data_IF_640874699984
#
_entry.id   IF_640874699984
#
_cell.length_a   1.000
_cell.length_b   1.000
_cell.length_c   1.000
_cell.angle_alpha   90.00
_cell.angle_beta   90.00
_cell.angle_gamma   90.00
#
_symmetry.space_group_name_H-M   'P 1'
#
loop_
_entity.id
_entity.type
_entity.pdbx_description
1 polymer ?
#
# COMPACT_ATOMS: atom_id res chain seq x y z
N UNK A 1 -6.76 39.11 52.37
CA UNK A 1 -6.81 39.95 51.53
C UNK A 1 -7.96 39.74 50.91
N UNK A 2 -8.97 40.58 51.05
CA UNK A 2 -9.53 42.14 50.78
C UNK A 2 -9.58 42.08 49.28
N UNK A 3 -10.86 42.73 49.16
CA UNK A 3 -11.63 43.13 47.87
C UNK A 3 -11.17 44.29 46.93
N UNK A 4 -11.75 43.66 45.76
CA UNK A 4 -11.49 45.49 44.87
C UNK A 4 -12.40 44.65 43.39
N UNK A 5 -14.24 44.55 43.51
CA UNK A 5 -15.02 45.85 43.50
C UNK A 5 -14.37 47.03 42.31
N UNK A 6 -14.76 46.79 40.92
CA UNK A 6 -15.04 48.52 40.22
C UNK A 6 -15.76 48.12 38.77
N UNK A 7 -17.06 47.69 38.98
CA UNK A 7 -17.87 48.62 38.17
C UNK A 7 -17.30 49.75 37.22
N UNK A 8 -18.09 49.76 36.06
CA UNK A 8 -18.86 51.17 35.55
C UNK A 8 -19.62 50.45 33.77
N UNK A 9 -20.88 50.71 33.82
CA UNK A 9 -21.80 50.31 33.00
C UNK A 9 -21.74 52.03 31.72
N UNK A 10 -22.63 52.52 31.20
CA UNK A 10 -23.54 51.58 29.84
C UNK A 10 -23.29 52.62 28.89
N UNK A 11 -24.26 51.76 27.47
CA UNK A 11 -24.94 52.61 26.77
C UNK A 11 -25.72 51.39 25.72
N UNK A 12 -27.05 51.03 26.20
CA UNK A 12 -28.76 52.10 25.51
C UNK A 12 -28.13 51.71 23.79
N UNK A 13 -29.31 51.29 23.26
CA UNK A 13 -30.66 51.39 23.14
C UNK A 13 -31.23 50.09 22.18
N UNK A 14 -32.06 49.57 23.05
CA UNK A 14 -33.66 49.26 22.44
C UNK A 14 -34.38 49.64 20.89
N UNK A 15 -35.36 48.60 20.22
CA UNK A 15 -36.65 48.62 20.57
C UNK A 15 -37.00 47.55 20.06
N UNK A 16 -37.85 46.62 21.04
CA UNK A 16 -39.12 46.32 20.33
C UNK A 16 -39.97 45.60 18.91
N UNK A 17 -40.69 44.92 19.17
CA UNK A 17 -42.00 44.38 20.08
C UNK A 17 -42.50 43.14 19.83
N UNK A 18 -43.19 42.40 21.12
CA UNK A 18 -44.33 41.90 22.02
C UNK A 18 -45.28 41.58 21.23
N UNK A 19 -45.74 40.28 21.55
CA UNK A 19 -47.61 39.79 21.20
C UNK A 19 -47.03 38.39 21.01
N UNK A 20 -47.28 37.53 22.23
CA UNK A 20 -48.59 36.57 22.78
C UNK A 20 -49.36 35.96 22.27
N UNK A 21 -49.57 34.92 22.37
CA UNK A 21 -49.67 34.26 23.79
C UNK A 21 -50.09 32.57 23.30
N UNK A 22 -49.54 31.57 24.43
CA UNK A 22 -50.09 30.55 25.15
C UNK A 22 -50.53 29.05 24.40
N UNK A 23 -49.84 28.09 24.86
CA UNK A 23 -49.64 27.35 25.86
C UNK A 23 -48.74 26.22 25.89
N UNK A 24 -47.91 25.34 26.93
CA UNK A 24 -47.01 24.34 26.99
C UNK A 24 -45.37 24.92 27.26
N UNK A 25 -45.33 24.81 28.77
CA UNK A 25 -44.10 24.77 29.18
C UNK A 25 -43.26 23.56 29.81
N UNK A 26 -42.53 23.35 28.85
CA UNK A 26 -41.02 22.72 29.60
C UNK A 26 -39.74 22.95 28.82
N UNK A 27 -38.82 23.49 29.53
CA UNK A 27 -37.35 23.27 30.04
C UNK A 27 -36.37 22.42 29.47
N UNK A 28 -35.28 23.28 29.09
CA UNK A 28 -34.05 23.85 29.53
C UNK A 28 -33.43 24.33 28.15
N UNK A 29 -32.67 25.28 28.11
CA UNK A 29 -31.61 26.23 27.68
C UNK A 29 -30.80 24.70 27.01
N UNK A 30 -29.82 24.92 25.98
CA UNK A 30 -28.86 25.96 25.36
C UNK A 30 -28.48 25.44 24.05
N UNK A 31 -27.46 26.53 23.46
CA UNK A 31 -25.84 26.50 22.79
C UNK A 31 -26.03 26.13 21.64
N UNK A 32 -25.53 26.25 20.52
CA UNK A 32 -24.60 26.18 19.19
C UNK A 32 -24.78 24.96 19.01
N UNK A 33 -25.90 24.94 17.28
CA UNK A 33 -25.74 23.68 16.55
C UNK A 33 -24.67 22.87 16.70
N UNK A 34 -24.27 21.68 16.69
CA UNK A 34 -23.23 20.97 16.03
C UNK A 34 -22.91 21.39 14.98
N UNK A 35 -22.05 21.57 14.07
CA UNK A 35 -22.06 21.56 12.80
C UNK A 35 -21.54 19.79 12.64
N UNK A 36 -22.69 19.95 11.81
CA UNK A 36 -22.95 18.34 11.65
C UNK A 36 -21.48 18.33 10.70
N UNK A 37 -20.54 17.47 11.20
CA UNK A 37 -19.31 16.82 10.01
C UNK A 37 -19.78 16.66 9.16
N UNK A 38 -19.03 17.13 8.21
CA UNK A 38 -19.74 16.74 6.55
C UNK A 38 -19.47 15.54 6.74
N UNK A 39 -20.79 14.38 6.01
CA UNK A 39 -20.35 12.95 6.01
C UNK A 39 -18.86 12.36 5.32
N UNK A 40 -18.32 12.02 6.45
CA UNK A 40 -17.27 11.49 5.71
C UNK A 40 -17.53 10.12 5.18
N UNK A 41 -16.84 10.19 3.81
CA UNK A 41 -17.19 9.10 2.78
C UNK A 41 -17.39 7.45 3.74
N UNK A 42 -18.22 7.21 4.37
CA UNK A 42 -17.95 5.81 4.70
C UNK A 42 -18.03 4.68 3.35
N UNK A 43 -16.94 3.65 3.08
CA UNK A 43 -17.02 2.65 2.33
C UNK A 43 -17.86 2.06 2.07
N UNK A 44 -18.63 2.26 1.14
CA UNK A 44 -20.06 1.36 0.65
C UNK A 44 -19.36 -0.22 0.63
N UNK A 45 -20.40 -1.23 1.06
CA UNK A 45 -20.61 -2.70 1.15
C UNK A 45 -19.64 -2.83 -0.31
N UNK A 46 -20.17 -2.07 -1.55
CA UNK A 46 -19.69 -2.77 -2.64
C UNK A 46 -17.91 -2.28 -2.94
N UNK A 47 -17.56 -1.48 -2.01
CA UNK A 47 -15.99 -0.95 -2.18
C UNK A 47 -14.85 -2.52 -0.91
N UNK A 48 -15.74 -2.39 -0.30
CA UNK A 48 -14.84 -3.53 0.78
C UNK A 48 -15.04 -4.90 0.24
N UNK A 49 -16.07 -5.02 -0.15
CA UNK A 49 -16.07 -6.57 -1.41
C UNK A 49 -14.96 -6.76 -2.51
N UNK A 50 -14.60 -5.47 -3.17
CA UNK A 50 -13.28 -5.57 -3.94
C UNK A 50 -11.67 -5.56 -3.40
N UNK A 51 -11.81 -6.08 -2.04
CA UNK A 51 -10.59 -5.32 -1.31
C UNK A 51 -10.32 -7.39 -0.34
N UNK A 52 -9.03 -7.62 -0.79
CA UNK A 52 -8.84 -8.27 -0.57
C UNK A 52 -7.49 -8.43 0.21
N UNK A 53 -7.51 -9.47 1.24
CA UNK A 53 -6.27 -9.72 2.33
C UNK A 53 -5.40 -10.63 1.34
N UNK A 54 -3.92 -9.76 1.12
CA UNK A 54 -2.89 -10.47 0.82
C UNK A 54 -1.36 -10.60 1.12
N UNK A 55 -0.19 -10.70 0.67
CA UNK A 55 1.20 -10.39 0.71
C UNK A 55 1.95 -9.91 -0.32
N UNK A 56 2.49 -9.27 0.42
CA UNK A 56 3.90 -8.34 -0.54
C UNK A 56 4.95 -8.85 0.74
N UNK A 57 6.41 -9.52 -0.30
CA UNK A 57 7.70 -9.50 0.14
C UNK A 57 8.31 -8.20 0.33
N UNK A 58 9.30 -8.21 1.85
CA UNK A 58 9.98 -7.46 1.51
C UNK A 58 11.14 -8.32 2.47
N UNK A 59 11.82 -7.18 2.17
CA UNK A 59 13.81 -7.43 2.89
C UNK A 59 13.80 -7.25 4.04
N UNK A 60 14.55 -7.64 5.00
CA UNK A 60 14.89 -7.98 6.17
C UNK A 60 16.59 -8.49 6.04
N UNK A 61 17.28 -7.79 7.05
CA UNK A 61 18.93 -7.69 6.98
C UNK A 61 19.25 -8.76 8.14
N UNK A 62 19.75 -10.26 8.14
CA UNK A 62 19.51 -10.96 9.08
C UNK A 62 21.55 -11.64 8.85
N UNK A 63 22.00 -10.30 9.84
CA UNK A 63 23.73 -10.93 10.07
C UNK A 63 24.17 -10.25 8.30
N UNK A 64 24.88 -10.94 7.73
CA UNK A 64 24.87 -11.13 6.21
C UNK A 64 24.35 -11.57 5.29
N UNK A 65 23.54 -11.85 5.71
CA UNK A 65 21.94 -12.43 4.75
C UNK A 65 20.88 -11.51 4.63
N UNK A 66 20.20 -11.66 3.63
CA UNK A 66 19.09 -11.18 2.93
C UNK A 66 17.89 -12.10 3.36
N UNK A 67 16.82 -11.67 4.09
CA UNK A 67 15.09 -12.42 4.07
C UNK A 67 14.18 -12.08 3.53
N UNK A 68 13.91 -12.86 2.97
CA UNK A 68 12.44 -12.27 2.12
C UNK A 68 11.17 -12.47 2.96
N UNK A 69 10.86 -11.43 3.70
CA UNK A 69 9.29 -11.83 4.75
C UNK A 69 8.29 -11.27 4.10
N UNK A 70 7.39 -12.39 4.33
CA UNK A 70 5.67 -11.72 4.15
C UNK A 70 5.15 -10.46 5.00
N UNK A 71 4.55 -9.26 4.81
CA UNK A 71 3.37 -8.77 5.13
C UNK A 71 2.65 -8.85 4.58
N UNK A 72 1.34 -8.65 5.41
CA UNK A 72 -0.09 -8.98 4.88
C UNK A 72 -0.66 -7.24 5.04
N UNK A 73 -1.42 -7.44 3.52
CA UNK A 73 -1.82 -6.10 3.55
C UNK A 73 -3.00 -6.26 2.72
N UNK A 74 -4.12 -5.04 2.71
CA UNK A 74 -5.45 -5.02 2.12
C UNK A 74 -5.35 -4.24 0.56
N UNK A 75 -5.64 -5.18 -0.63
CA UNK A 75 -5.67 -4.45 -1.84
C UNK A 75 -6.69 -4.76 -2.59
N UNK A 76 -6.71 -3.77 -3.41
CA UNK A 76 -8.02 -3.89 -4.87
C UNK A 76 -7.61 -5.08 -5.51
N UNK A 77 -9.21 -6.17 -5.74
CA UNK A 77 -8.69 -7.66 -6.84
C UNK A 77 -10.32 -7.96 -6.58
N UNK A 78 -10.19 -8.70 -7.54
CA UNK A 78 -11.49 -9.55 -7.53
C UNK A 78 -10.95 -11.17 -7.80
N UNK A 79 -11.53 -12.20 -7.10
CA UNK A 79 -11.27 -13.47 -7.50
C UNK A 79 -11.38 -13.95 -9.06
N UNK A 80 -12.40 -13.54 -9.55
CA UNK A 80 -12.95 -13.45 -11.15
C UNK A 80 -11.79 -13.14 -11.77
N UNK A 81 -10.59 -12.14 -11.93
CA UNK A 81 -9.18 -11.55 -12.48
C UNK A 81 -8.11 -11.98 -11.53
N UNK A 82 -7.60 -12.52 -11.57
CA UNK A 82 -6.08 -12.83 -10.63
C UNK A 82 -5.03 -11.66 -11.35
N UNK A 83 -5.16 -11.29 -12.49
CA UNK A 83 -4.25 -10.22 -12.64
C UNK A 83 -4.31 -9.09 -12.07
N UNK A 84 -5.65 -8.43 -11.73
CA UNK A 84 -5.66 -7.54 -10.90
C UNK A 84 -5.31 -7.30 -9.28
N UNK A 85 -5.46 -8.37 -9.03
CA UNK A 85 -4.75 -8.67 -7.65
C UNK A 85 -3.47 -8.80 -7.81
N UNK A 86 -2.64 -9.28 -8.54
CA UNK A 86 -0.80 -9.35 -9.04
C UNK A 86 -0.84 -8.05 -9.41
N UNK A 87 -1.48 -6.86 -9.79
CA UNK A 87 -0.69 -5.96 -10.05
C UNK A 87 -1.15 -5.02 -9.37
N UNK A 88 -1.78 -5.12 -8.16
CA UNK A 88 -2.07 -4.45 -7.16
C UNK A 88 -0.80 -4.64 -6.45
N UNK A 89 -0.74 -5.64 -6.06
CA UNK A 89 0.81 -6.66 -5.43
C UNK A 89 1.96 -5.77 -5.71
N UNK A 90 1.86 -5.87 -6.82
CA UNK A 90 3.13 -5.07 -7.67
C UNK A 90 3.48 -3.53 -7.42
N UNK A 91 2.03 -3.23 -7.64
CA UNK A 91 2.19 -1.76 -7.55
C UNK A 91 2.64 -1.26 -6.30
N UNK A 92 2.17 -1.90 -5.26
CA UNK A 92 2.08 -1.70 -3.58
C UNK A 92 4.09 -1.76 -3.17
N UNK A 93 3.93 -3.21 -3.98
CA UNK A 93 6.04 -3.42 -3.68
C UNK A 93 6.54 -2.33 -4.23
N UNK A 94 6.06 -1.40 -5.56
CA UNK A 94 6.94 -0.66 -6.12
C UNK A 94 6.94 0.14 -5.67
N UNK A 95 5.99 0.99 -4.75
CA UNK A 95 5.93 1.73 -3.70
C UNK A 95 6.82 2.20 -2.80
N UNK A 96 7.20 1.34 -2.27
CA UNK A 96 8.52 0.96 -1.33
C UNK A 96 7.50 0.54 -0.20
N UNK A 97 8.41 0.18 1.52
CA UNK A 97 8.16 -0.08 2.79
C UNK A 97 7.33 0.97 2.74
N UNK A 98 5.97 1.34 4.26
CA UNK A 98 5.36 1.99 4.89
C UNK A 98 6.35 2.11 5.85
N UNK A 99 7.16 1.11 6.42
CA UNK A 99 7.69 1.25 7.87
C UNK A 99 9.00 0.65 7.66
N UNK A 100 9.64 1.65 8.69
CA UNK A 100 11.29 1.05 8.43
C UNK A 100 12.02 -0.20 9.20
N UNK A 101 11.39 -0.69 9.78
CA UNK A 101 11.04 -2.05 9.86
C UNK A 101 12.03 -2.88 8.42
N UNK A 102 11.34 -3.32 7.49
CA UNK A 102 11.69 -3.79 6.28
C UNK A 102 12.09 -2.79 5.25
N UNK A 103 12.98 -3.40 4.48
CA UNK A 103 13.93 -3.07 3.32
C UNK A 103 13.13 -2.64 1.61
N UNK A 104 13.70 -2.54 0.86
CA UNK A 104 13.28 -3.33 -0.36
C UNK A 104 14.19 -2.63 -1.37
N UNK A 105 14.87 -3.70 -2.12
CA UNK A 105 16.00 -3.48 -3.28
C UNK A 105 15.64 -2.78 -4.24
N UNK A 106 14.57 -2.71 -4.71
CA UNK A 106 13.89 -2.38 -5.71
C UNK A 106 14.05 -0.96 -6.09
N UNK A 107 14.90 -0.22 -7.24
CA UNK A 107 15.03 1.10 -7.63
C UNK A 107 13.94 1.70 -7.16
N UNK A 108 14.23 2.92 -6.90
CA UNK A 108 13.23 4.29 -7.18
C UNK A 108 12.67 4.09 -8.73
N UNK A 109 11.37 4.84 -8.52
CA UNK A 109 11.05 5.29 -10.21
C UNK A 109 10.97 3.89 -10.83
N UNK A 110 11.27 2.74 -10.31
CA UNK A 110 10.48 1.32 -11.33
C UNK A 110 8.75 1.63 -11.04
N UNK A 111 8.59 1.35 -12.29
CA UNK A 111 6.79 1.34 -12.74
C UNK A 111 6.68 -0.33 -13.43
N UNK A 112 5.27 -0.28 -12.91
CA UNK A 112 5.02 -1.99 -13.58
C UNK A 112 4.39 -1.43 -14.86
N UNK A 113 4.52 -1.92 -15.96
CA UNK A 113 3.87 -1.43 -17.20
C UNK A 113 3.03 -2.59 -17.63
N UNK A 114 2.91 -3.98 -17.25
CA UNK A 114 2.06 -5.14 -17.63
C UNK A 114 2.23 -5.94 -16.32
N UNK A 115 1.23 -6.43 -16.44
CA UNK A 115 0.85 -7.83 -15.83
C UNK A 115 0.15 -8.62 -16.75
N UNK A 116 0.00 -9.85 -17.08
CA UNK A 116 -0.89 -11.10 -17.70
C UNK A 116 -0.69 -12.28 -17.07
N UNK A 117 -1.78 -13.24 -16.86
CA UNK A 117 -1.67 -14.39 -16.43
C UNK A 117 -2.13 -15.28 -17.68
N UNK A 118 -1.11 -15.99 -18.15
CA UNK A 118 -1.59 -17.20 -19.24
C UNK A 118 -1.04 -18.56 -18.90
N UNK A 119 -1.63 -19.21 -19.81
CA UNK A 119 -1.78 -21.06 -19.80
C UNK A 119 -0.36 -20.76 -19.06
N UNK A 120 0.44 -20.33 -19.42
CA UNK A 120 2.32 -20.40 -19.35
C UNK A 120 2.69 -19.54 -17.93
N UNK A 121 1.79 -19.24 -17.15
CA UNK A 121 2.06 -18.44 -15.82
C UNK A 121 2.12 -17.01 -16.14
N UNK A 122 2.94 -16.39 -14.52
CA UNK A 122 2.46 -14.47 -14.84
C UNK A 122 3.85 -14.11 -15.40
N UNK A 123 3.20 -13.09 -16.39
CA UNK A 123 4.33 -12.38 -17.28
C UNK A 123 4.02 -10.55 -17.02
N UNK A 124 5.21 -10.68 -16.12
CA UNK A 124 5.58 -9.50 -15.47
C UNK A 124 6.34 -8.39 -16.74
N UNK A 125 5.91 -7.03 -17.23
CA UNK A 125 6.66 -6.23 -17.88
C UNK A 125 7.42 -4.75 -17.26
N UNK A 126 7.96 -4.53 -16.57
CA UNK A 126 9.18 -2.93 -15.95
C UNK A 126 9.54 -2.50 -16.43
N UNK A 127 9.52 -1.09 -16.15
CA UNK A 127 10.48 -0.21 -16.48
C UNK A 127 12.15 -0.27 -16.49
N UNK A 128 12.77 0.20 -17.34
CA UNK A 128 14.53 -0.19 -17.26
C UNK A 128 15.17 0.67 -16.42
N UNK A 129 14.53 1.16 -15.03
CA UNK A 129 14.83 1.52 -14.13
C UNK A 129 15.14 0.26 -12.96
N UNK A 130 14.37 -0.61 -13.08
CA UNK A 130 14.65 -2.18 -12.50
C UNK A 130 16.13 -2.80 -12.02
N UNK A 131 16.58 -2.31 -13.89
CA UNK A 131 17.91 -2.81 -14.00
C UNK A 131 19.10 -2.22 -13.74
N UNK A 132 18.69 -1.24 -12.45
CA UNK A 132 19.78 -0.07 -12.56
C UNK A 132 19.99 -0.33 -10.68
N UNK A 133 21.48 -0.16 -10.69
CA UNK A 133 22.21 0.00 -9.26
C UNK A 133 21.91 -1.56 -8.36
N UNK A 134 22.70 -1.35 -7.33
CA UNK A 134 23.33 -2.64 -6.44
C UNK A 134 24.04 -3.32 -6.59
N UNK A 135 25.11 -4.21 -5.74
CA UNK A 135 25.93 -5.17 -5.95
C UNK A 135 24.70 -6.55 -6.65
N UNK A 136 25.46 -7.41 -6.36
CA UNK A 136 25.35 -8.99 -6.74
C UNK A 136 23.71 -9.39 -5.60
N UNK A 137 24.02 -9.36 -4.34
CA UNK A 137 22.76 -9.51 -3.52
C UNK A 137 21.47 -8.38 -3.47
N UNK A 138 22.06 -7.14 -3.50
CA UNK A 138 20.67 -6.08 -3.88
C UNK A 138 19.70 -6.88 -5.46
N UNK A 139 20.43 -7.80 -6.43
CA UNK A 139 19.81 -7.77 -7.86
C UNK A 139 18.99 -8.84 -7.38
N UNK A 140 19.94 -10.02 -6.72
CA UNK A 140 18.77 -11.06 -6.19
C UNK A 140 17.63 -10.96 -5.06
N UNK A 141 18.10 -9.78 -4.33
CA UNK A 141 16.67 -9.22 -3.67
C UNK A 141 15.68 -9.17 -4.46
N UNK A 142 16.24 -8.03 -5.29
CA UNK A 142 14.71 -7.42 -5.98
C UNK A 142 13.58 -8.41 -7.03
N UNK A 143 14.83 -9.19 -7.37
CA UNK A 143 14.09 -10.61 -7.91
C UNK A 143 13.54 -11.36 -7.06
N UNK A 144 13.80 -11.58 -6.42
CA UNK A 144 12.97 -12.21 -5.15
C UNK A 144 11.58 -11.60 -4.63
N UNK A 145 11.48 -10.33 -4.30
CA UNK A 145 10.76 -9.53 -4.32
C UNK A 145 9.41 -9.91 -5.43
N UNK A 146 10.18 -9.45 -6.53
CA UNK A 146 8.84 -9.45 -7.70
C UNK A 146 8.17 -10.91 -7.60
N UNK A 147 9.23 -11.89 -7.84
CA UNK A 147 8.74 -13.36 -7.69
C UNK A 147 7.85 -13.86 -6.80
N UNK A 148 8.26 -13.30 -5.67
CA UNK A 148 7.20 -13.79 -4.36
C UNK A 148 5.91 -12.68 -4.41
N UNK A 149 5.97 -11.88 -4.29
CA UNK A 149 5.07 -10.79 -4.52
C UNK A 149 3.62 -11.41 -5.38
N UNK A 150 4.86 -11.47 -6.68
CA UNK A 150 3.67 -12.10 -7.70
C UNK A 150 3.02 -13.43 -7.47
N UNK A 151 3.59 -14.63 -6.82
CA UNK A 151 3.15 -15.72 -6.34
C UNK A 151 2.63 -16.13 -5.07
N UNK A 152 1.99 -14.76 -4.24
CA UNK A 152 0.95 -14.71 -3.20
C UNK A 152 0.52 -16.02 -3.38
N UNK A 153 -0.17 -15.80 -4.05
CA UNK A 153 -1.42 -16.64 -4.22
C UNK A 153 -1.30 -18.34 -4.92
N UNK A 154 -0.27 -18.43 -5.81
CA UNK A 154 0.33 -19.52 -6.09
C UNK A 154 1.27 -19.27 -6.02
N UNK A 155 2.22 -20.11 -5.28
CA UNK A 155 3.47 -20.10 -4.95
C UNK A 155 4.25 -21.09 -5.95
N UNK A 156 3.62 -21.91 -7.01
CA UNK A 156 4.05 -22.97 -7.65
C UNK A 156 4.02 -22.26 -9.39
N UNK A 157 3.34 -21.09 -9.47
CA UNK A 157 3.50 -20.39 -10.99
C UNK A 157 4.82 -19.70 -11.55
N UNK A 158 4.77 -20.18 -12.84
CA UNK A 158 5.58 -19.53 -13.43
C UNK A 158 5.96 -18.19 -13.60
N UNK A 159 6.90 -17.36 -13.38
CA UNK A 159 6.88 -16.01 -13.87
C UNK A 159 8.12 -15.27 -14.48
N UNK A 160 7.37 -14.88 -15.76
CA UNK A 160 8.54 -14.19 -16.93
C UNK A 160 8.19 -12.69 -16.46
N UNK A 161 9.60 -12.57 -16.30
CA UNK A 161 9.98 -11.18 -16.47
C UNK A 161 10.65 -10.07 -17.47
N UNK A 162 9.87 -9.37 -18.19
CA UNK A 162 10.38 -8.45 -19.20
C UNK A 162 11.07 -7.28 -18.63
N UNK A 163 12.16 -6.43 -19.32
CA UNK A 163 12.18 -5.12 -19.11
C UNK A 163 12.10 -4.25 -20.33
N UNK A 164 11.06 -3.36 -20.22
CA UNK A 164 10.69 -2.21 -21.31
C UNK A 164 10.55 -3.26 -22.48
N UNK A 165 9.37 -4.28 -22.39
CA UNK A 165 8.83 -5.21 -23.54
C UNK A 165 10.10 -6.31 -23.84
N UNK A 166 11.86 -6.36 -23.27
CA UNK A 166 12.26 -7.50 -23.78
C UNK A 166 12.84 -8.54 -22.38
N UNK A 167 12.38 -9.94 -22.62
CA UNK A 167 13.00 -10.72 -21.50
C UNK A 167 13.95 -10.11 -20.84
N UNK A 168 13.83 -10.18 -19.82
CA UNK A 168 15.22 -9.87 -17.94
C UNK A 168 15.77 -11.29 -18.52
N UNK A 169 16.88 -11.50 -19.25
CA UNK A 169 18.10 -12.56 -19.45
C UNK A 169 18.95 -12.35 -18.49
N UNK A 170 19.85 -11.10 -18.38
CA UNK A 170 20.64 -10.59 -17.29
C UNK A 170 19.92 -9.34 -16.82
N UNK A 171 20.32 -9.34 -15.23
CA UNK A 171 20.31 -8.04 -14.25
C UNK A 171 21.33 -7.71 -13.72
N UNK A 172 20.96 -6.16 -14.20
CA UNK A 172 22.56 -5.16 -13.76
C UNK A 172 23.95 -5.33 -14.61
N UNK A 173 24.58 -4.83 -14.59
CA UNK A 173 26.16 -4.71 -14.98
C UNK A 173 27.12 -5.60 -14.74
N UNK A 174 26.76 -6.14 -13.03
CA UNK A 174 27.48 -8.01 -13.12
C UNK A 174 27.03 -8.69 -13.55
N UNK A 175 26.02 -8.51 -14.42
CA UNK A 175 25.62 -9.83 -14.83
C UNK A 175 24.60 -11.08 -14.23
N UNK A 176 24.16 -10.71 -13.36
CA UNK A 176 22.99 -12.12 -12.66
C UNK A 176 22.33 -12.21 -13.83
N UNK A 177 22.65 -13.79 -14.36
CA UNK A 177 21.61 -14.68 -15.06
C UNK A 177 20.49 -15.29 -14.44
N UNK A 178 19.59 -14.72 -15.24
CA UNK A 178 17.90 -15.02 -14.91
C UNK A 178 17.51 -15.28 -15.68
N UNK A 179 17.20 -17.24 -15.56
CA UNK A 179 16.45 -17.95 -16.14
C UNK A 179 15.27 -18.27 -16.30
N UNK A 180 14.42 -18.10 -17.32
CA UNK A 180 13.05 -18.13 -17.43
C UNK A 180 12.65 -18.98 -17.79
N UNK A 181 11.07 -19.42 -17.58
CA UNK A 181 10.36 -18.63 -16.41
C UNK A 181 11.06 -19.13 -15.42
N UNK A 182 10.63 -18.59 -13.79
CA UNK A 182 11.22 -18.63 -13.15
C UNK A 182 10.43 -19.20 -11.51
N UNK A 183 10.39 -20.26 -10.53
CA UNK A 183 9.20 -20.08 -9.68
C UNK A 183 10.05 -20.32 -8.63
N UNK A 184 9.57 -19.84 -7.32
CA UNK A 184 10.19 -19.70 -6.18
C UNK A 184 11.23 -20.71 -5.50
N UNK A 185 10.84 -21.80 -6.48
CA UNK A 185 11.96 -23.11 -5.99
C UNK A 185 13.05 -22.87 -6.60
N UNK A 186 12.99 -22.61 -8.41
CA UNK A 186 13.99 -22.50 -9.17
C UNK A 186 14.89 -21.02 -7.94
N UNK A 187 14.22 -19.86 -8.12
CA UNK A 187 15.09 -19.00 -7.07
C UNK A 187 15.76 -19.22 -5.94
N UNK A 188 14.55 -20.42 -5.12
CA UNK A 188 15.48 -20.41 -3.56
C UNK A 188 16.80 -21.68 -4.41
N UNK A 189 16.78 -22.22 -5.41
CA UNK A 189 18.12 -23.21 -5.80
C UNK A 189 19.48 -22.34 -6.32
N UNK A 190 18.36 -21.22 -7.17
CA UNK A 190 19.91 -20.42 -7.43
C UNK A 190 20.50 -19.22 -6.63
N UNK A 191 19.47 -19.05 -5.63
CA UNK A 191 20.20 -17.48 -4.97
C UNK A 191 19.37 -18.26 -3.27
N UNK A 192 20.11 -19.30 -2.38
CA UNK A 192 19.72 -19.44 -1.60
C UNK A 192 19.73 -18.42 -0.20
N UNK A 193 18.78 -17.51 0.27
CA UNK A 193 18.71 -16.30 0.76
C UNK A 193 17.67 -17.38 1.60
N UNK A 194 18.40 -17.24 3.30
CA UNK A 194 17.86 -17.68 4.49
C UNK A 194 16.40 -17.45 4.80
N UNK A 195 15.88 -18.53 5.19
CA UNK A 195 14.39 -17.99 5.49
C UNK A 195 14.17 -18.25 6.93
N UNK A 196 13.54 -17.56 7.72
CA UNK A 196 12.66 -17.94 8.54
C UNK A 196 11.32 -18.43 8.47
#
# INVERSE_FOLDING_TARGET
MISKVTRSRPALIVLAAVGLASAGTAVWLTLNPPRFDDPQPQPTPTDVARQQDTQVFWLVSEGDALVLVPTTVRLEGDPAQPELLIKSRLERLFAGPVNADVATSIPENTRLNRVEVKADGIHIDVSREFTRGGGSTSMQGRLGQVIFTATANDPEAPVWISVAGEPLRVLGGEGLEVTQPMTRKQFQAAFPLRRQ
#
